data_IF_145603768132
#
_entry.id   IF_145603768132
#
_cell.length_a   1.000
_cell.length_b   1.000
_cell.length_c   1.000
_cell.angle_alpha   90.00
_cell.angle_beta   90.00
_cell.angle_gamma   90.00
#
_symmetry.space_group_name_H-M   'P 1'
#
loop_
_entity.id
_entity.type
_entity.pdbx_description
1 polymer ?
#
# COMPACT_ATOMS: atom_id res chain seq x y z
N UNK A 1 11.32 25.55 14.83
CA UNK A 1 12.04 24.55 13.59
C UNK A 1 11.27 24.51 12.25
N UNK A 2 11.50 25.07 11.70
CA UNK A 2 10.84 25.24 10.25
C UNK A 2 10.44 23.65 9.60
N UNK A 3 9.09 23.43 9.50
CA UNK A 3 8.76 22.16 9.07
C UNK A 3 9.31 21.12 8.21
N UNK A 4 9.64 21.67 7.38
CA UNK A 4 10.88 21.29 5.97
C UNK A 4 12.32 20.53 6.93
N UNK A 5 12.72 21.29 7.97
CA UNK A 5 13.99 21.36 8.16
C UNK A 5 13.71 19.65 8.75
N UNK A 6 12.31 19.19 9.69
CA UNK A 6 12.26 18.06 10.15
C UNK A 6 11.61 17.34 9.27
N UNK A 7 11.78 17.60 7.82
CA UNK A 7 11.32 16.17 6.90
C UNK A 7 12.84 15.83 6.28
N UNK A 8 13.69 16.99 6.55
CA UNK A 8 14.92 17.12 5.53
C UNK A 8 15.70 15.75 6.74
N UNK A 9 16.00 16.18 7.72
CA UNK A 9 16.58 15.20 8.93
C UNK A 9 15.78 13.95 8.83
N UNK A 10 14.37 13.73 8.71
CA UNK A 10 13.99 11.92 8.85
C UNK A 10 14.52 11.50 7.50
N UNK A 11 14.48 12.19 5.99
CA UNK A 11 15.03 11.62 5.24
C UNK A 11 16.27 11.28 5.16
N UNK A 12 16.93 11.53 5.38
CA UNK A 12 18.72 11.22 6.14
C UNK A 12 18.61 9.81 6.71
N UNK A 13 17.56 9.42 7.22
CA UNK A 13 17.49 8.14 7.90
C UNK A 13 17.05 7.18 7.35
N UNK A 14 16.24 7.57 6.10
CA UNK A 14 16.03 6.52 5.09
C UNK A 14 16.63 5.81 4.58
N UNK A 15 16.95 4.67 4.64
CA UNK A 15 17.80 3.39 3.28
C UNK A 15 17.54 4.16 1.79
N UNK A 16 18.95 4.23 1.27
CA UNK A 16 18.57 4.73 -0.38
C UNK A 16 18.04 3.65 -1.18
N UNK A 17 18.21 2.18 -0.56
CA UNK A 17 17.42 1.21 -1.20
C UNK A 17 15.49 1.29 -1.14
N UNK A 18 15.16 2.06 -0.04
CA UNK A 18 14.09 2.30 -0.35
C UNK A 18 13.55 3.29 -1.30
N UNK A 19 14.32 4.72 -0.85
CA UNK A 19 14.27 5.85 -1.38
C UNK A 19 15.23 6.70 -1.21
N UNK A 20 15.76 6.80 -2.49
CA UNK A 20 17.20 7.99 -2.87
C UNK A 20 16.65 9.88 -2.74
N UNK A 21 16.44 10.64 -1.77
CA UNK A 21 16.14 12.35 -1.70
C UNK A 21 16.95 12.67 -2.43
N UNK A 22 18.36 12.38 -2.50
CA UNK A 22 19.27 13.24 -3.11
C UNK A 22 19.10 12.96 -4.64
N UNK A 23 18.50 12.09 -5.22
CA UNK A 23 18.32 12.18 -6.85
C UNK A 23 17.02 12.25 -7.28
N UNK A 24 17.05 13.26 -8.51
CA UNK A 24 15.88 13.88 -8.85
C UNK A 24 15.01 12.61 -9.65
N UNK A 25 13.45 12.62 -9.36
CA UNK A 25 12.58 11.61 -10.23
C UNK A 25 12.80 11.89 -11.38
N UNK A 26 12.57 10.38 -11.99
CA UNK A 26 12.26 10.37 -13.33
C UNK A 26 11.22 10.02 -13.94
N UNK A 27 10.90 11.34 -14.67
CA UNK A 27 9.54 11.31 -15.55
C UNK A 27 9.13 10.16 -16.13
N UNK A 28 8.10 9.93 -16.09
CA UNK A 28 7.63 9.13 -17.02
C UNK A 28 6.42 9.64 -18.03
N UNK A 29 6.41 9.00 -18.47
CA UNK A 29 5.81 9.59 -20.15
C UNK A 29 4.24 9.36 -19.70
N UNK A 30 3.17 10.04 -20.22
CA UNK A 30 1.70 9.66 -19.93
C UNK A 30 1.24 8.20 -20.77
N UNK A 31 0.72 7.62 -20.41
CA UNK A 31 0.05 6.46 -21.32
C UNK A 31 -0.57 6.75 -23.01
N UNK A 32 -0.18 6.21 -23.86
CA UNK A 32 -0.06 6.72 -25.11
C UNK A 32 -1.44 6.30 -25.45
N UNK A 33 -2.28 5.32 -24.60
CA UNK A 33 -3.81 4.95 -25.44
C UNK A 33 -4.46 4.72 -23.55
N UNK A 34 -5.43 5.49 -23.97
CA UNK A 34 -6.75 5.25 -22.37
C UNK A 34 -7.59 3.84 -22.68
N UNK A 35 -6.84 2.68 -21.69
CA UNK A 35 -7.74 1.63 -21.38
C UNK A 35 -9.24 1.84 -20.85
N UNK A 36 -9.55 1.23 -20.97
CA UNK A 36 -11.08 0.99 -20.07
C UNK A 36 -10.79 0.37 -18.43
N UNK A 37 -9.74 0.13 -18.15
CA UNK A 37 -9.46 0.09 -16.89
C UNK A 37 -8.94 1.55 -16.08
N UNK A 38 -8.08 2.41 -17.20
CA UNK A 38 -7.41 4.04 -17.22
C UNK A 38 -8.56 4.57 -16.87
N UNK A 39 -9.72 4.78 -17.82
CA UNK A 39 -10.48 5.71 -17.60
C UNK A 39 -11.38 5.39 -16.29
N UNK A 40 -11.36 4.15 -15.68
CA UNK A 40 -12.31 3.57 -14.60
C UNK A 40 -10.94 4.19 -13.63
N UNK A 41 -10.01 3.75 -12.91
CA UNK A 41 -9.45 4.17 -12.37
C UNK A 41 -9.23 5.76 -11.67
N UNK A 42 -9.08 6.44 -13.67
CA UNK A 42 -8.91 8.24 -13.20
C UNK A 42 -9.98 8.15 -12.64
N UNK A 43 -11.60 8.07 -13.14
CA UNK A 43 -12.84 8.30 -12.28
C UNK A 43 -13.02 8.50 -11.15
N UNK A 44 -12.53 7.22 -11.03
CA UNK A 44 -12.39 6.85 -9.59
C UNK A 44 -11.62 8.07 -8.75
N UNK A 45 -10.77 8.29 -9.28
CA UNK A 45 -9.61 9.10 -8.68
C UNK A 45 -10.39 10.32 -8.45
N UNK A 46 -10.85 11.18 -9.48
CA UNK A 46 -11.36 12.31 -9.77
C UNK A 46 -12.88 12.65 -8.70
N UNK A 47 -13.28 11.23 -8.39
CA UNK A 47 -14.69 11.20 -7.31
C UNK A 47 -14.17 11.21 -6.12
N UNK A 48 -13.21 10.84 -5.95
CA UNK A 48 -12.36 10.46 -4.43
C UNK A 48 -11.88 12.08 -4.06
N UNK A 49 -10.87 12.42 -4.99
CA UNK A 49 -10.92 13.91 -4.87
C UNK A 49 -12.08 15.08 -4.80
N UNK A 50 -12.73 15.42 -5.15
CA UNK A 50 -14.16 15.84 -5.46
C UNK A 50 -14.95 15.57 -3.98
N UNK A 51 -15.08 14.18 -3.55
CA UNK A 51 -15.53 14.28 -2.38
C UNK A 51 -14.73 14.79 -1.03
N UNK A 52 -13.22 14.44 -0.98
CA UNK A 52 -12.62 15.16 -0.15
C UNK A 52 -12.80 17.04 0.34
N UNK A 53 -12.45 17.12 -0.92
CA UNK A 53 -13.05 18.70 -1.85
C UNK A 53 -14.37 19.37 -1.35
N UNK A 54 -15.24 18.15 -1.43
CA UNK A 54 -16.88 18.96 -0.88
C UNK A 54 -16.74 19.06 0.80
N UNK A 55 -16.02 17.90 1.21
CA UNK A 55 -16.03 17.69 2.60
C UNK A 55 -15.68 18.25 3.78
N UNK A 56 -14.67 19.26 3.17
CA UNK A 56 -13.85 20.36 3.59
C UNK A 56 -14.31 21.31 3.90
N UNK A 57 -15.64 21.75 2.49
CA UNK A 57 -15.78 23.13 2.01
C UNK A 57 -17.09 23.13 2.49
N UNK A 58 -17.58 22.06 2.78
CA UNK A 58 -19.42 22.14 2.91
C UNK A 58 -19.37 22.20 4.54
N UNK A 59 -18.36 21.25 5.23
CA UNK A 59 -18.44 21.01 6.72
C UNK A 59 -17.34 21.53 7.74
N UNK A 60 -16.38 22.45 6.86
CA UNK A 60 -15.40 22.80 7.84
C UNK A 60 -15.69 24.16 8.09
N UNK A 61 -15.71 24.93 9.37
CA UNK A 61 -15.41 25.88 9.86
C UNK A 61 -14.14 26.39 9.38
N UNK A 62 -13.43 26.70 9.88
CA UNK A 62 -11.78 26.69 9.87
C UNK A 62 -11.47 26.70 8.54
N UNK A 63 -11.52 26.16 7.84
CA UNK A 63 -10.77 25.96 6.41
C UNK A 63 -11.36 25.68 5.38
N UNK A 64 -10.46 25.73 4.08
CA UNK A 64 -10.97 25.47 2.87
C UNK A 64 -10.30 25.11 1.89
N UNK A 65 -11.09 23.96 1.01
CA UNK A 65 -9.84 23.38 0.06
C UNK A 65 -9.92 23.98 -1.01
N UNK A 66 -8.66 24.28 -1.81
CA UNK A 66 -8.51 24.63 -3.21
C UNK A 66 -7.85 23.85 -3.81
N UNK A 67 -8.37 23.31 -5.23
CA UNK A 67 -7.72 23.30 -6.31
C UNK A 67 -6.35 23.66 -6.71
N UNK A 68 -4.99 22.77 -6.48
CA UNK A 68 -3.82 23.03 -7.25
C UNK A 68 -2.74 22.66 -8.49
N UNK A 69 -1.82 23.02 -8.75
CA UNK A 69 -1.01 22.28 -9.97
C UNK A 69 -2.14 21.60 -10.64
N UNK A 70 -1.59 20.96 -11.54
CA UNK A 70 -2.11 19.80 -12.94
C UNK A 70 -2.23 18.71 -12.61
N UNK A 71 -1.72 17.85 -11.41
CA UNK A 71 -1.89 16.72 -11.37
C UNK A 71 -3.05 16.41 -10.09
N UNK A 72 -4.78 16.66 -9.88
CA UNK A 72 -5.13 16.33 -8.58
C UNK A 72 -4.60 16.85 -7.31
N UNK A 73 -4.28 17.53 -6.77
CA UNK A 73 -3.56 18.30 -5.76
C UNK A 73 -4.57 19.13 -4.85
N UNK A 74 -4.81 18.79 -3.96
CA UNK A 74 -5.74 19.97 -2.85
C UNK A 74 -4.43 20.29 -2.22
N UNK A 75 -4.81 22.07 -1.54
CA UNK A 75 -4.56 22.73 -0.75
C UNK A 75 -5.55 23.02 0.37
N UNK A 76 -5.11 23.02 1.58
CA UNK A 76 -6.20 23.76 2.35
C UNK A 76 -5.65 25.14 2.86
N UNK A 77 -6.47 25.99 3.03
CA UNK A 77 -5.73 27.23 3.73
C UNK A 77 -6.67 27.59 4.76
N UNK A 78 -6.84 28.67 5.38
CA UNK A 78 -7.32 28.75 6.79
C UNK A 78 -8.48 29.82 5.80
N UNK A 79 -9.66 29.53 6.71
CA UNK A 79 -10.69 30.96 5.48
C UNK A 79 -10.70 32.08 6.21
N UNK A 80 -10.08 32.95 6.91
CA UNK A 80 -9.52 33.68 6.48
C UNK A 80 -8.31 34.44 6.01
N UNK A 81 -7.68 33.31 5.49
CA UNK A 81 -6.37 33.74 4.19
C UNK A 81 -6.57 33.57 2.99
N UNK A 82 -8.25 33.06 2.70
CA UNK A 82 -8.60 32.14 1.64
C UNK A 82 -9.20 33.87 0.74
N UNK A 83 -8.65 33.78 -0.73
CA UNK A 83 -8.92 34.32 -1.64
C UNK A 83 -10.27 34.11 -2.34
N UNK A 84 -11.43 35.13 -2.41
CA UNK A 84 -12.20 35.11 -3.25
C UNK A 84 -11.76 34.84 -4.64
N UNK A 85 -11.17 35.75 -4.95
CA UNK A 85 -10.56 36.72 -6.34
C UNK A 85 -10.00 35.14 -6.96
N UNK A 86 -9.51 34.47 -6.24
CA UNK A 86 -8.78 33.47 -7.24
C UNK A 86 -9.64 32.11 -6.82
N UNK A 87 -10.51 32.13 -6.26
CA UNK A 87 -11.66 30.88 -5.83
C UNK A 87 -11.69 29.40 -5.45
N UNK A 88 -11.99 28.66 -5.92
CA UNK A 88 -11.48 27.47 -5.52
C UNK A 88 -10.78 26.58 -6.31
N UNK A 89 -10.37 26.74 -7.65
CA UNK A 89 -9.17 26.26 -8.18
C UNK A 89 -8.44 27.10 -8.84
N UNK A 90 -7.19 27.37 -8.12
CA UNK A 90 -5.49 28.03 -8.40
C UNK A 90 -4.98 27.23 -9.77
N UNK A 91 -5.23 25.86 -10.33
CA UNK A 91 -4.48 24.85 -11.44
C UNK A 91 -4.13 25.73 -12.40
N UNK A 92 -4.70 26.34 -13.06
CA UNK A 92 -4.64 27.31 -14.05
C UNK A 92 -4.22 28.33 -14.36
N UNK A 93 -3.47 29.00 -13.03
CA UNK A 93 -3.01 29.88 -12.79
C UNK A 93 -1.40 30.25 -12.87
N UNK A 94 -0.89 30.76 -12.96
CA UNK A 94 0.95 30.97 -13.18
C UNK A 94 1.64 30.74 -11.52
N UNK A 95 2.46 29.52 -11.68
CA UNK A 95 2.86 29.49 -9.92
C UNK A 95 3.92 30.89 -9.25
N UNK A 96 4.12 31.72 -9.94
CA UNK A 96 4.74 33.04 -9.61
C UNK A 96 3.59 33.84 -9.26
N UNK A 97 2.43 33.96 -10.03
CA UNK A 97 1.15 34.65 -9.32
C UNK A 97 0.48 34.34 -8.29
N UNK A 98 1.04 32.72 -7.13
CA UNK A 98 -0.07 31.74 -6.71
C UNK A 98 1.29 31.63 -5.04
N UNK A 99 2.53 31.44 -5.54
CA UNK A 99 3.35 30.91 -4.83
C UNK A 99 3.56 31.75 -3.27
N UNK A 100 3.16 32.87 -2.86
CA UNK A 100 2.98 33.30 -2.14
C UNK A 100 1.25 33.03 -0.86
N UNK A 101 0.04 32.87 -1.95
CA UNK A 101 -0.79 32.16 -1.60
C UNK A 101 -0.64 30.35 -0.82
N UNK A 102 -0.21 29.55 -1.99
CA UNK A 102 0.03 28.44 -1.18
C UNK A 102 1.14 28.07 -0.34
N UNK A 103 2.09 28.97 -0.13
CA UNK A 103 2.69 29.31 1.36
C UNK A 103 1.85 29.34 2.88
N UNK A 104 0.17 30.18 2.85
CA UNK A 104 -0.65 30.32 4.02
C UNK A 104 -1.37 28.90 4.10
N UNK A 105 -0.99 27.94 2.88
CA UNK A 105 -1.83 26.80 3.33
C UNK A 105 -1.66 26.24 4.34
N UNK A 106 -2.11 25.63 5.38
CA UNK A 106 -2.14 24.89 6.21
C UNK A 106 -1.81 23.22 6.27
N UNK A 107 -1.84 22.87 5.11
CA UNK A 107 -1.89 21.63 4.33
C UNK A 107 -1.52 21.02 3.34
N UNK A 108 -1.09 20.66 2.05
CA UNK A 108 -1.09 20.28 0.77
C UNK A 108 -1.77 18.78 1.17
N UNK A 109 -2.33 18.35 0.11
CA UNK A 109 -3.57 16.99 0.24
C UNK A 109 -3.34 16.23 -0.78
N UNK A 110 -2.77 14.93 -0.85
CA UNK A 110 -2.67 13.95 -1.70
C UNK A 110 -3.69 13.23 -1.29
N UNK A 111 -4.83 12.82 -2.40
CA UNK A 111 -5.68 11.83 -2.57
C UNK A 111 -6.13 10.79 -3.43
N UNK A 112 -6.28 9.62 -2.81
CA UNK A 112 -5.88 8.52 -3.44
C UNK A 112 -7.48 7.64 -3.10
N UNK A 113 -7.43 7.00 -4.46
CA UNK A 113 -8.86 6.28 -4.41
C UNK A 113 -8.51 4.57 -4.52
N UNK A 114 -9.75 3.73 -4.00
CA UNK A 114 -10.38 2.85 -3.67
C UNK A 114 -11.36 2.17 -4.02
N UNK A 115 -11.40 0.45 -4.63
CA UNK A 115 -12.69 0.33 -4.92
C UNK A 115 -13.09 -0.71 -3.92
N UNK A 116 -13.12 -0.50 -3.24
CA UNK A 116 -13.12 -1.74 -1.80
C UNK A 116 -14.29 -1.16 -0.61
N UNK A 117 -15.17 -1.56 -0.37
CA UNK A 117 -16.06 -1.44 1.46
C UNK A 117 -15.15 -2.02 2.00
N UNK A 118 -14.66 -1.58 3.00
CA UNK A 118 -13.48 -1.84 4.09
C UNK A 118 -14.01 -3.17 4.48
N UNK A 119 -15.32 -2.92 5.51
CA UNK A 119 -15.77 -4.13 6.45
C UNK A 119 -16.45 -5.10 5.68
N UNK A 120 -16.61 -5.30 3.96
CA UNK A 120 -16.98 -6.40 3.10
C UNK A 120 -15.79 -6.89 2.83
N UNK A 121 -14.72 -6.35 2.72
CA UNK A 121 -13.29 -6.91 2.34
C UNK A 121 -12.39 -7.46 3.17
N UNK A 122 -12.47 -6.73 4.57
CA UNK A 122 -11.97 -7.55 5.23
C UNK A 122 -12.48 -9.14 6.19
N UNK A 123 -13.92 -9.03 6.54
CA UNK A 123 -14.99 -9.83 6.55
C UNK A 123 -14.75 -11.25 5.29
N UNK A 124 -14.24 -10.72 4.27
CA UNK A 124 -13.79 -12.10 2.97
C UNK A 124 -12.74 -12.48 2.96
N UNK A 125 -11.63 -11.64 3.40
CA UNK A 125 -9.97 -12.10 3.71
C UNK A 125 -10.32 -12.62 4.60
N UNK A 126 -10.88 -12.40 6.27
CA UNK A 126 -10.46 -13.40 7.69
C UNK A 126 -10.90 -14.64 7.09
N UNK A 127 -12.53 -14.68 6.46
CA UNK A 127 -12.71 -15.93 5.80
C UNK A 127 -12.14 -17.03 4.92
N UNK A 128 -11.57 -16.09 3.45
CA UNK A 128 -10.44 -16.99 3.08
C UNK A 128 -8.83 -17.57 3.79
N UNK A 129 -8.66 -16.72 4.44
CA UNK A 129 -7.77 -16.98 5.89
C UNK A 129 -7.65 -18.06 6.27
N UNK A 130 -8.88 -17.99 7.10
CA UNK A 130 -9.33 -19.33 8.21
C UNK A 130 -9.68 -20.46 7.20
N UNK A 131 -10.67 -20.65 6.30
CA UNK A 131 -11.06 -21.85 5.77
C UNK A 131 -9.46 -22.16 4.59
N UNK A 132 -8.76 -21.52 4.42
CA UNK A 132 -7.60 -22.08 3.69
C UNK A 132 -6.57 -22.78 4.81
N UNK A 133 -6.30 -21.77 6.21
CA UNK A 133 -5.44 -22.38 7.35
C UNK A 133 -6.05 -23.35 7.59
N UNK A 134 -7.12 -23.78 8.14
CA UNK A 134 -7.77 -24.79 8.17
C UNK A 134 -7.67 -26.14 7.08
N UNK A 135 -7.75 -25.74 5.96
CA UNK A 135 -7.64 -26.83 4.77
C UNK A 135 -5.82 -27.30 5.26
N UNK A 136 -4.90 -26.31 5.32
CA UNK A 136 -3.31 -26.62 5.24
C UNK A 136 -3.25 -27.39 6.10
N UNK A 137 -3.53 -27.33 7.33
CA UNK A 137 -3.66 -28.20 8.59
C UNK A 137 -4.17 -29.42 8.61
N UNK A 138 -5.58 -29.61 7.69
CA UNK A 138 -6.36 -30.67 7.33
C UNK A 138 -5.53 -31.64 6.71
N UNK A 139 -4.52 -30.86 5.35
CA UNK A 139 -3.66 -31.78 4.36
C UNK A 139 -2.81 -32.41 4.78
N UNK A 140 -1.86 -31.41 6.02
CA UNK A 140 -0.50 -31.74 6.62
C UNK A 140 -0.77 -32.85 7.61
N UNK A 141 -2.16 -32.35 8.22
CA UNK A 141 -2.25 -33.92 9.39
C UNK A 141 -2.74 -35.22 8.06
N UNK A 142 -3.37 -35.60 7.13
CA UNK A 142 -3.67 -36.73 6.09
C UNK A 142 -2.35 -37.39 5.85
N UNK A 143 -1.07 -35.91 5.24
CA UNK A 143 0.01 -36.49 4.77
C UNK A 143 1.04 -37.26 5.81
N UNK A 144 0.91 -36.28 7.30
CA UNK A 144 1.58 -37.24 8.17
C UNK A 144 0.54 -38.44 8.30
N UNK A 145 -0.38 -38.58 8.45
CA UNK A 145 -1.02 -40.31 9.31
C UNK A 145 -0.89 -41.17 8.18
N UNK A 146 -1.31 -40.79 7.09
CA UNK A 146 -1.11 -41.66 5.63
C UNK A 146 0.04 -41.98 4.88
N UNK A 147 1.29 -41.32 5.01
CA UNK A 147 2.67 -41.16 4.64
C UNK A 147 3.60 -41.02 5.22
N UNK A 148 3.26 -41.25 6.51
CA UNK A 148 4.84 -41.09 7.37
C UNK A 148 5.99 -42.46 6.80
N UNK A 149 5.44 -43.23 6.54
CA UNK A 149 5.99 -44.73 6.00
C UNK A 149 6.79 -44.39 5.24
N UNK A 150 6.67 -43.45 4.02
CA UNK A 150 7.28 -42.96 2.46
C UNK A 150 7.93 -41.83 2.88
N UNK A 151 7.70 -40.91 4.50
CA UNK A 151 8.25 -40.04 4.65
C UNK A 151 9.49 -40.25 5.49
N UNK A 152 9.59 -41.03 6.19
CA UNK A 152 11.24 -41.22 6.85
C UNK A 152 12.21 -41.70 6.18
N UNK A 153 12.27 -42.10 5.03
CA UNK A 153 12.94 -42.68 4.01
C UNK A 153 14.21 -41.56 3.92
N UNK A 154 15.39 -41.55 4.40
CA UNK A 154 16.42 -40.31 4.27
C UNK A 154 16.32 -39.81 3.39
N UNK A 155 15.81 -39.81 1.94
CA UNK A 155 15.83 -38.87 0.72
C UNK A 155 14.79 -37.90 0.99
N UNK A 156 13.56 -38.18 1.87
CA UNK A 156 12.54 -37.92 1.63
C UNK A 156 12.42 -37.43 3.60
N UNK A 157 12.90 -37.20 4.18
CA UNK A 157 12.82 -37.17 5.53
C UNK A 157 13.09 -35.07 5.72
N UNK A 158 13.55 -34.95 4.69
CA UNK A 158 13.46 -33.77 4.86
C UNK A 158 12.12 -33.38 4.51
N UNK A 159 11.13 -33.97 3.99
CA UNK A 159 9.99 -33.06 3.92
C UNK A 159 8.90 -33.37 5.15
N UNK A 160 9.30 -34.45 6.24
CA UNK A 160 8.06 -34.60 7.49
C UNK A 160 9.17 -33.51 8.11
N UNK A 161 10.82 -33.46 8.26
CA UNK A 161 10.64 -31.78 8.92
C UNK A 161 9.88 -30.51 8.80
N UNK A 162 10.04 -30.49 7.24
CA UNK A 162 8.95 -29.38 6.91
C UNK A 162 7.66 -29.11 7.57
N UNK A 163 6.84 -30.64 7.11
CA UNK A 163 5.58 -31.13 7.83
C UNK A 163 5.29 -30.52 8.87
N UNK A 164 6.22 -30.57 9.89
CA UNK A 164 6.71 -31.13 11.69
C UNK A 164 6.22 -29.49 11.70
N UNK A 165 7.33 -28.66 11.42
CA UNK A 165 7.53 -27.34 11.16
C UNK A 165 5.86 -26.32 10.83
N UNK A 166 5.22 -26.43 9.96
CA UNK A 166 4.01 -26.37 9.87
C UNK A 166 2.88 -26.07 11.30
N UNK A 167 2.70 -24.73 11.31
CA UNK A 167 2.13 -24.48 12.43
C UNK A 167 0.92 -23.43 12.55
N UNK A 168 0.06 -22.72 13.07
CA UNK A 168 -0.50 -21.39 12.83
C UNK A 168 0.61 -20.41 12.97
N UNK A 169 1.61 -20.01 13.55
CA UNK A 169 2.39 -19.28 13.93
C UNK A 169 3.66 -19.24 12.85
N UNK A 170 4.02 -20.58 12.18
CA UNK A 170 4.71 -20.82 11.25
C UNK A 170 4.70 -21.03 9.78
N UNK A 171 3.40 -20.79 9.54
CA UNK A 171 2.49 -21.03 8.15
C UNK A 171 3.07 -19.52 7.45
N UNK A 172 3.24 -18.42 7.82
CA UNK A 172 3.40 -17.35 7.32
C UNK A 172 4.83 -17.17 6.86
N UNK A 173 5.67 -18.18 7.12
CA UNK A 173 6.99 -18.14 6.66
C UNK A 173 7.47 -19.23 6.23
N UNK A 174 6.55 -19.96 6.02
CA UNK A 174 7.10 -21.39 5.41
C UNK A 174 7.03 -21.71 3.97
N UNK A 175 8.26 -22.05 3.56
CA UNK A 175 8.29 -22.40 1.85
C UNK A 175 8.83 -23.47 1.87
N UNK A 176 8.45 -24.41 0.36
CA UNK A 176 9.03 -25.66 0.39
C UNK A 176 8.55 -25.61 -1.08
N UNK A 177 9.63 -26.58 -1.84
CA UNK A 177 9.05 -27.21 -3.43
C UNK A 177 8.66 -28.54 -3.66
N UNK A 178 7.52 -28.25 -4.15
CA UNK A 178 6.32 -29.34 -3.93
C UNK A 178 7.54 -30.75 -4.66
N UNK A 179 7.33 -31.44 -4.38
CA UNK A 179 7.88 -32.92 -4.87
C UNK A 179 6.99 -33.29 -5.70
N UNK A 180 7.26 -34.11 -7.11
CA UNK A 180 6.68 -34.44 -8.10
C UNK A 180 6.79 -36.14 -8.10
N UNK A 181 6.43 -36.70 -7.17
CA UNK A 181 6.77 -38.07 -7.55
C UNK A 181 5.28 -38.74 -8.08
N UNK A 182 5.78 -39.76 -8.95
CA UNK A 182 4.50 -40.32 -9.56
C UNK A 182 4.81 -42.12 -9.77
N UNK A 183 5.95 -42.59 -9.23
CA UNK A 183 6.32 -43.88 -9.70
C UNK A 183 5.28 -44.55 -9.12
N UNK A 184 4.43 -44.52 -8.40
CA UNK A 184 3.39 -45.24 -7.75
C UNK A 184 1.85 -44.49 -7.71
N UNK A 185 1.04 -45.39 -7.37
CA UNK A 185 -0.36 -44.36 -7.14
C UNK A 185 -0.28 -44.04 -5.81
N UNK A 186 0.34 -44.39 -4.74
CA UNK A 186 0.50 -43.71 -3.53
C UNK A 186 1.39 -42.04 -3.31
N UNK A 187 2.63 -42.63 -4.41
CA UNK A 187 3.77 -41.27 -4.46
C UNK A 187 3.13 -40.63 -5.49
N UNK A 188 1.92 -40.74 -6.32
CA UNK A 188 1.49 -40.04 -7.37
C UNK A 188 -0.14 -39.01 -6.24
N UNK A 189 -0.53 -39.62 -5.64
CA UNK A 189 -1.70 -38.78 -4.32
C UNK A 189 -1.12 -38.34 -3.19
N UNK A 190 0.43 -38.45 -2.98
CA UNK A 190 1.06 -37.80 -1.82
C UNK A 190 1.04 -36.54 -2.63
N UNK A 191 1.72 -36.38 -4.18
CA UNK A 191 2.49 -35.38 -4.82
C UNK A 191 1.20 -34.42 -4.69
N UNK A 192 -0.04 -34.93 -5.20
CA UNK A 192 -1.36 -34.25 -5.15
C UNK A 192 -1.49 -33.45 -3.62
N UNK A 193 -1.27 -33.94 -2.44
CA UNK A 193 -1.28 -33.54 -1.18
C UNK A 193 -0.15 -32.68 -1.11
N UNK A 194 0.31 -32.53 -1.44
CA UNK A 194 1.33 -31.64 -1.28
C UNK A 194 1.38 -30.41 -1.91
N UNK A 195 0.69 -30.67 -3.46
CA UNK A 195 0.23 -29.58 -4.23
C UNK A 195 -1.15 -28.41 -3.27
N UNK A 196 -2.10 -29.47 -2.77
CA UNK A 196 -2.95 -28.89 -2.22
C UNK A 196 -2.83 -28.16 -0.96
N UNK A 197 -1.82 -28.45 -0.10
CA UNK A 197 -0.84 -27.93 1.06
C UNK A 197 -0.18 -26.66 0.39
N UNK A 198 0.36 -26.82 -0.50
CA UNK A 198 1.28 -25.41 -1.28
C UNK A 198 0.44 -24.38 -1.18
N UNK A 199 -0.84 -24.86 -2.07
CA UNK A 199 -1.70 -23.59 -2.71
C UNK A 199 -2.53 -23.28 -1.50
N UNK A 200 -2.64 -24.18 -0.89
CA UNK A 200 -3.38 -23.59 0.55
C UNK A 200 -2.45 -22.45 1.09
N UNK A 201 -0.89 -23.16 1.73
CA UNK A 201 -0.17 -21.82 2.22
C UNK A 201 -0.39 -20.92 1.92
N UNK A 202 -0.14 -20.72 0.21
CA UNK A 202 -0.02 -19.31 -0.56
C UNK A 202 -1.06 -18.56 -0.38
N UNK A 203 -2.77 -19.03 -0.49
CA UNK A 203 -3.76 -18.50 -0.15
C UNK A 203 -3.53 -17.53 1.63
N UNK A 204 -3.27 -18.50 2.02
CA UNK A 204 -2.86 -17.88 3.59
C UNK A 204 -1.94 -16.99 3.54
N UNK A 205 -0.92 -17.11 2.77
CA UNK A 205 0.02 -15.80 2.94
C UNK A 205 -0.02 -14.46 2.22
N UNK A 206 -1.03 -14.58 1.66
CA UNK A 206 -1.57 -13.65 0.79
C UNK A 206 -2.29 -12.42 2.18
N UNK A 207 -1.73 -11.16 1.98
CA UNK A 207 -2.02 -10.39 2.60
C UNK A 207 -3.43 -10.00 2.67
N UNK A 208 -4.32 -9.74 3.88
CA UNK A 208 -5.60 -10.00 4.08
C UNK A 208 -6.20 -8.54 4.70
N UNK A 209 -5.37 -7.17 4.51
CA UNK A 209 -5.67 -5.75 5.09
C UNK A 209 -5.69 -4.93 3.50
N UNK A 210 -6.01 -3.88 3.84
CA UNK A 210 -6.16 -2.68 2.91
C UNK A 210 -5.30 -1.58 3.37
N UNK A 211 -4.47 -0.71 2.60
CA UNK A 211 -3.49 -0.11 3.00
C UNK A 211 -3.31 1.09 2.12
N UNK A 212 -2.92 2.30 3.05
CA UNK A 212 -2.30 3.22 2.30
C UNK A 212 -1.52 3.25 1.47
N UNK A 213 -1.01 2.98 0.34
CA UNK A 213 -0.34 2.99 -0.46
C UNK A 213 0.76 4.42 -0.98
N UNK A 214 1.48 5.17 -0.67
CA UNK A 214 2.17 5.99 -1.32
C UNK A 214 3.18 5.08 -2.31
N UNK A 215 3.51 5.62 -3.38
CA UNK A 215 4.19 5.22 -4.21
C UNK A 215 5.71 6.21 -4.39
N UNK A 216 6.72 5.12 -3.86
CA UNK A 216 7.93 5.99 -3.74
C UNK A 216 8.19 6.94 -4.97
N UNK A 217 8.34 7.29 -5.88
CA UNK A 217 8.21 8.41 -6.91
C UNK A 217 7.59 9.62 -6.27
N UNK A 218 6.49 9.73 -5.57
CA UNK A 218 5.62 10.52 -5.22
C UNK A 218 5.91 11.18 -4.00
N UNK A 219 7.22 10.46 -3.27
CA UNK A 219 7.15 10.68 -2.19
C UNK A 219 8.40 12.15 -2.22
N UNK A 220 9.03 11.52 -3.32
CA UNK A 220 9.96 12.74 -3.73
C UNK A 220 9.62 14.34 -4.43
N UNK A 221 8.29 14.38 -4.90
CA UNK A 221 7.41 15.28 -5.28
C UNK A 221 7.13 16.08 -4.19
N UNK A 222 6.25 14.97 -2.91
CA UNK A 222 5.94 15.85 -1.84
C UNK A 222 7.11 16.48 -1.27
N UNK A 223 8.23 15.67 -1.22
CA UNK A 223 9.47 16.11 -0.71
C UNK A 223 9.80 17.75 -1.01
N UNK A 224 9.93 17.65 -2.83
CA UNK A 224 10.25 19.14 -3.62
C UNK A 224 9.34 20.25 -2.86
N UNK A 225 7.95 19.84 -2.71
CA UNK A 225 6.42 20.54 -2.75
C UNK A 225 7.29 21.05 -1.38
N UNK A 226 7.07 20.12 -0.09
CA UNK A 226 7.33 21.11 1.33
C UNK A 226 8.60 21.69 1.57
N UNK A 227 10.10 21.74 0.28
CA UNK A 227 11.25 22.31 0.52
C UNK A 227 10.93 23.92 -0.19
N UNK A 228 9.90 23.30 -1.01
CA UNK A 228 9.59 25.48 -1.59
C UNK A 228 8.46 26.13 -0.82
N UNK A 229 7.51 25.55 -0.01
CA UNK A 229 6.37 25.53 0.43
C UNK A 229 6.34 25.64 2.15
N UNK A 230 7.10 24.75 2.31
CA UNK A 230 7.05 24.74 3.67
C UNK A 230 6.13 24.47 4.62
N UNK A 231 4.86 23.85 3.65
CA UNK A 231 3.89 23.78 4.54
C UNK A 231 3.53 21.71 4.22
N UNK A 232 2.78 21.72 5.71
CA UNK A 232 2.54 19.97 5.88
C UNK A 232 1.89 19.58 4.84
N UNK A 233 2.44 17.92 4.32
CA UNK A 233 1.63 17.36 3.45
C UNK A 233 0.69 16.19 3.90
N UNK A 234 -0.41 15.91 3.27
CA UNK A 234 -1.27 14.42 3.84
C UNK A 234 -1.47 14.03 3.28
N UNK A 235 -1.56 12.32 3.05
CA UNK A 235 -2.15 11.32 2.00
C UNK A 235 -3.48 10.63 2.67
N UNK A 236 -4.48 10.97 1.92
CA UNK A 236 -5.69 10.13 1.96
C UNK A 236 -6.12 8.90 1.21
N UNK A 237 -6.20 8.03 1.58
CA UNK A 237 -7.29 6.50 0.93
C UNK A 237 -8.09 6.67 1.20
N UNK A 238 -9.15 7.12 0.30
CA UNK A 238 -11.16 6.86 0.11
C UNK A 238 -11.14 5.94 -0.37
N UNK A 239 -12.06 5.14 0.51
CA UNK A 239 -12.67 3.82 0.27
C UNK A 239 -14.48 4.45 0.22
N UNK A 240 -14.98 3.03 -0.58
CA UNK A 240 -16.45 3.40 -0.68
C UNK A 240 -17.00 3.74 0.41
N UNK A 241 -17.04 3.35 1.68
CA UNK A 241 -17.52 3.22 3.05
C UNK A 241 -16.27 4.15 3.85
N UNK A 242 -15.08 4.62 4.34
CA UNK A 242 -13.95 4.88 4.79
C UNK A 242 -13.31 5.43 4.12
N UNK A 243 -12.55 6.31 4.92
CA UNK A 243 -11.35 7.21 5.08
C UNK A 243 -10.33 7.18 5.82
N UNK A 244 -9.13 7.01 5.29
CA UNK A 244 -7.99 7.25 5.86
C UNK A 244 -7.17 8.76 5.77
N UNK A 245 -5.98 9.22 6.98
CA UNK A 245 -5.28 10.22 7.00
C UNK A 245 -4.08 9.90 7.05
N UNK A 246 -2.54 10.07 6.25
CA UNK A 246 -1.34 9.81 7.07
C UNK A 246 -0.72 10.98 6.88
N UNK A 247 -0.01 11.55 7.43
CA UNK A 247 1.24 12.94 7.09
C UNK A 247 1.95 12.10 6.53
N UNK A 248 3.00 13.41 5.61
CA UNK A 248 3.88 12.41 4.99
C UNK A 248 4.66 12.62 6.04
N UNK A 249 5.11 13.05 6.87
CA UNK A 249 6.22 12.88 8.39
C UNK A 249 5.55 11.66 9.08
N UNK A 250 4.97 11.16 9.60
CA UNK A 250 4.45 10.06 9.63
C UNK A 250 4.88 8.87 8.88
N UNK A 251 4.67 9.51 7.08
CA UNK A 251 5.13 8.12 6.34
C UNK A 251 6.33 7.81 6.46
N UNK A 252 7.14 9.26 6.72
CA UNK A 252 9.03 8.88 6.77
C UNK A 252 9.26 8.60 8.16
N UNK A 253 8.58 8.87 8.94
CA UNK A 253 8.60 8.26 10.49
C UNK A 253 8.65 6.86 10.76
N UNK A 254 7.41 6.43 10.00
CA UNK A 254 7.50 4.61 9.84
C UNK A 254 8.07 3.94 9.41
N UNK A 255 9.02 4.17 7.79
CA UNK A 255 9.76 4.06 7.21
C UNK A 255 11.69 4.05 7.30
N UNK A 256 11.30 4.51 8.70
CA UNK A 256 12.99 4.81 9.27
C UNK A 256 13.38 3.47 10.79
N UNK A 257 11.92 3.08 10.88
CA UNK A 257 11.83 1.85 11.69
C UNK A 257 11.93 0.42 11.41
N UNK A 258 12.79 -0.01 10.78
CA UNK A 258 12.64 -1.14 10.07
C UNK A 258 12.28 -3.07 10.92
N UNK A 259 11.98 -2.56 12.02
CA UNK A 259 11.46 -3.68 13.04
C UNK A 259 10.28 -3.20 13.01
N UNK A 260 9.28 -2.39 12.60
CA UNK A 260 7.84 -1.75 12.22
C UNK A 260 7.49 -2.96 10.36
N UNK A 261 8.09 -3.45 9.90
CA UNK A 261 8.36 -4.00 8.47
C UNK A 261 7.48 -5.41 8.80
N UNK A 262 6.79 -5.37 7.95
CA UNK A 262 5.82 -7.15 7.89
C UNK A 262 4.74 -6.96 8.80
N UNK A 263 4.90 -5.57 9.70
CA UNK A 263 3.54 -5.26 11.25
C UNK A 263 2.43 -4.40 10.29
N UNK A 264 3.48 -3.18 10.17
CA UNK A 264 2.93 -1.52 10.31
C UNK A 264 3.00 -1.28 8.89
N UNK A 265 3.55 -1.89 8.02
CA UNK A 265 4.23 -1.77 6.77
C UNK A 265 5.04 -2.59 5.92
N UNK A 266 4.75 -2.91 4.65
CA UNK A 266 5.61 -3.68 4.06
C UNK A 266 5.79 -2.44 2.42
N UNK A 267 7.07 -3.26 1.65
CA UNK A 267 7.66 -2.31 0.78
C UNK A 267 7.93 -3.35 -0.38
N UNK A 268 7.10 -3.14 -1.40
CA UNK A 268 6.96 -4.18 -2.92
C UNK A 268 7.05 -3.10 -4.00
N UNK A 269 7.52 -4.20 -4.96
CA UNK A 269 7.23 -4.01 -6.38
C UNK A 269 6.06 -4.64 -6.73
N UNK A 270 5.39 -3.77 -7.47
CA UNK A 270 4.31 -4.31 -8.08
C UNK A 270 4.01 -4.31 -9.68
N UNK A 271 4.55 -5.24 -10.48
CA UNK A 271 4.37 -5.73 -11.91
C UNK A 271 3.23 -4.85 -12.61
N UNK A 272 2.15 -5.30 -12.19
CA UNK A 272 0.65 -4.31 -12.52
C UNK A 272 1.34 -2.93 -12.20
N UNK A 273 1.49 -2.03 -11.30
CA UNK A 273 1.86 -0.80 -11.13
C UNK A 273 3.51 -0.68 -11.67
N UNK A 274 3.63 -1.24 -12.82
CA UNK A 274 4.97 -1.07 -14.02
C UNK A 274 6.25 -0.95 -13.09
N UNK A 275 6.21 -1.92 -12.56
CA UNK A 275 7.69 -2.09 -11.18
C UNK A 275 7.48 -1.11 -10.55
N UNK A 276 6.67 -0.45 -10.17
CA UNK A 276 7.03 1.12 -9.22
C UNK A 276 7.27 0.69 -7.92
N UNK A 277 8.02 0.49 -7.38
CA UNK A 277 8.15 0.22 -5.23
C UNK A 277 6.64 1.32 -4.64
N UNK A 278 6.07 0.86 -4.03
CA UNK A 278 4.84 1.37 -3.27
C UNK A 278 5.25 0.34 -1.79
N UNK A 279 5.05 1.51 -0.91
CA UNK A 279 5.00 1.95 0.83
C UNK A 279 3.38 1.05 0.95
N UNK A 280 3.01 0.08 1.51
CA UNK A 280 2.01 -0.84 1.65
C UNK A 280 1.51 -0.06 3.32
N UNK A 281 1.57 0.87 3.77
CA UNK A 281 1.32 1.29 5.30
C UNK A 281 -0.48 0.48 5.75
N UNK A 282 -0.20 -0.35 6.88
CA UNK A 282 -1.38 -1.16 6.88
C UNK A 282 -2.71 0.08 7.87
N UNK A 283 -3.77 -0.49 7.56
CA UNK A 283 -5.17 0.52 8.17
C UNK A 283 -5.39 -0.27 9.24
N UNK A 284 -5.27 -0.95 9.53
CA UNK A 284 -6.06 -1.73 11.23
C UNK A 284 -5.35 -1.05 12.38
#
# INVERSE_FOLDING_TARGET
MIYFEKIRELTKLIPASIVDFSIERERTSPPTQASSNFITNKEQGDWAEMLIFRAINETSKNYVAVRYGKSDDIIAVKKHDFNSDFGYDISKIKHSEIDDYVKKAVAGLEIRSSAFLIDKYENQMQKRTDLNLKKALSVKKQILLEYSDILKEPKKNKYLEILNGINENTIFAVSFIRPSWKSTEKLAKLSLLFKELKDAIIIVQKRDYLSITPKVEDLKVVHKWIEKFNVPHFYFQVFFDKSFGISFQNILSLITEPEKEGEYYEISEDIKNQNKTTIKINTR
#
